data_IF_845700555854
#
_entry.id   IF_845700555854
#
_cell.length_a   1.000
_cell.length_b   1.000
_cell.length_c   1.000
_cell.angle_alpha   90.00
_cell.angle_beta   90.00
_cell.angle_gamma   90.00
#
_symmetry.space_group_name_H-M   'P 1'
#
loop_
_entity.id
_entity.type
_entity.pdbx_description
1 polymer ?
#
# COMPACT_ATOMS: atom_id res chain seq x y z
N UNK A 1 -44.88 27.66 -48.65
CA UNK A 1 -45.94 28.35 -47.86
C UNK A 1 -46.85 26.64 -47.32
N UNK A 2 -46.28 26.14 -46.35
CA UNK A 2 -46.98 25.02 -46.16
C UNK A 2 -47.86 25.69 -44.49
N UNK A 3 -49.72 25.65 -44.71
CA UNK A 3 -50.28 26.23 -43.28
C UNK A 3 -50.76 24.72 -43.14
N UNK A 4 -50.01 24.22 -41.96
CA UNK A 4 -50.84 23.03 -40.94
C UNK A 4 -51.06 23.66 -39.33
N UNK A 5 -52.13 23.75 -39.10
CA UNK A 5 -52.76 23.97 -38.16
C UNK A 5 -52.43 23.01 -36.83
N UNK A 6 -52.87 24.08 -35.69
CA UNK A 6 -52.50 23.56 -34.54
C UNK A 6 -53.84 22.52 -33.91
N UNK A 7 -53.45 21.81 -33.03
CA UNK A 7 -54.43 21.65 -31.96
C UNK A 7 -53.16 20.38 -31.24
N UNK A 8 -53.94 20.85 -29.57
CA UNK A 8 -52.92 20.72 -28.50
C UNK A 8 -53.00 19.32 -27.67
N UNK A 9 -52.25 18.95 -26.55
CA UNK A 9 -52.49 17.87 -25.77
C UNK A 9 -51.49 17.05 -25.50
N UNK A 10 -50.96 17.86 -23.70
CA UNK A 10 -50.53 17.19 -22.72
C UNK A 10 -49.11 17.45 -22.41
N UNK A 11 -49.13 18.11 -20.95
CA UNK A 11 -47.99 19.19 -20.33
C UNK A 11 -47.82 17.83 -19.49
N UNK A 12 -45.96 17.65 -19.42
CA UNK A 12 -45.56 16.57 -18.31
C UNK A 12 -44.25 18.15 -17.95
N UNK A 13 -44.79 19.11 -16.68
CA UNK A 13 -43.78 19.88 -16.06
C UNK A 13 -42.66 19.14 -15.53
N UNK A 14 -41.62 19.28 -16.52
CA UNK A 14 -40.07 18.80 -15.53
C UNK A 14 -39.96 20.47 -14.84
N UNK A 15 -39.75 20.34 -13.45
CA UNK A 15 -39.34 21.01 -12.75
C UNK A 15 -38.07 20.72 -12.08
N UNK A 16 -37.11 20.76 -13.12
CA UNK A 16 -35.67 20.91 -12.12
C UNK A 16 -34.65 22.38 -12.42
N UNK A 17 -35.44 23.67 -11.88
CA UNK A 17 -34.83 24.85 -11.80
C UNK A 17 -34.01 24.78 -10.18
N UNK A 18 -32.86 24.33 -10.07
CA UNK A 18 -32.14 24.36 -8.88
C UNK A 18 -31.50 26.32 -9.19
N UNK A 19 -31.94 27.22 -9.51
CA UNK A 19 -31.24 28.42 -9.16
C UNK A 19 -29.71 28.47 -8.99
N UNK A 20 -29.11 29.37 -9.70
CA UNK A 20 -27.95 29.46 -9.21
C UNK A 20 -27.71 30.94 -8.27
N UNK A 21 -27.07 30.12 -7.30
CA UNK A 21 -26.69 31.26 -6.39
C UNK A 21 -25.21 31.37 -5.93
N UNK A 22 -24.34 32.41 -6.69
CA UNK A 22 -23.43 32.91 -6.55
C UNK A 22 -22.08 32.62 -5.68
N UNK A 23 -21.01 32.55 -6.53
CA UNK A 23 -19.63 32.37 -5.61
C UNK A 23 -19.21 33.44 -4.22
N UNK A 24 -19.08 32.35 -3.13
CA UNK A 24 -18.39 33.66 -2.32
C UNK A 24 -18.30 32.26 -0.81
N UNK A 25 -17.65 30.88 -0.18
CA UNK A 25 -17.20 30.97 0.84
C UNK A 25 -17.20 29.29 0.70
N UNK A 26 -15.87 28.66 0.66
CA UNK A 26 -15.58 27.46 0.65
C UNK A 26 -16.31 26.60 1.59
N UNK A 27 -17.34 26.01 1.19
CA UNK A 27 -18.32 25.41 2.08
C UNK A 27 -17.01 24.12 2.61
N UNK A 28 -16.68 23.94 3.51
CA UNK A 28 -16.37 22.63 3.96
C UNK A 28 -17.54 21.42 4.14
N UNK A 29 -17.16 20.26 3.04
CA UNK A 29 -18.04 19.22 3.33
C UNK A 29 -17.15 18.20 3.80
N UNK A 30 -18.38 18.24 5.02
CA UNK A 30 -17.99 17.52 6.08
C UNK A 30 -18.61 15.84 6.02
N UNK A 31 -17.78 15.32 6.46
CA UNK A 31 -17.84 13.56 6.21
C UNK A 31 -19.50 13.08 6.49
N UNK A 32 -19.97 12.02 5.75
CA UNK A 32 -21.09 11.15 6.47
C UNK A 32 -21.28 11.09 7.57
N UNK A 33 -20.21 10.31 8.01
CA UNK A 33 -20.07 9.93 9.87
C UNK A 33 -20.15 11.13 10.79
N UNK A 34 -19.62 12.38 9.97
CA UNK A 34 -19.86 13.69 11.24
C UNK A 34 -21.34 14.26 10.94
N UNK A 35 -21.96 13.56 9.82
CA UNK A 35 -22.78 14.70 9.53
C UNK A 35 -24.24 13.44 10.32
N UNK A 36 -23.64 12.59 10.93
CA UNK A 36 -24.61 11.35 11.65
C UNK A 36 -24.84 11.93 13.05
N UNK A 37 -23.05 11.99 13.47
CA UNK A 37 -23.34 12.58 14.28
C UNK A 37 -23.85 13.55 15.17
N UNK A 38 -23.82 14.74 13.88
CA UNK A 38 -24.58 16.05 14.09
C UNK A 38 -25.78 16.31 14.38
N UNK A 39 -26.67 14.92 13.34
CA UNK A 39 -27.92 14.72 13.07
C UNK A 39 -28.64 13.77 14.41
N UNK A 40 -28.20 13.21 14.87
CA UNK A 40 -28.39 12.10 15.92
C UNK A 40 -28.30 12.99 17.51
N UNK A 41 -27.70 14.11 17.19
CA UNK A 41 -27.31 15.04 18.71
C UNK A 41 -28.37 16.11 18.76
N UNK A 42 -28.53 16.18 17.47
CA UNK A 42 -29.93 17.41 17.03
C UNK A 42 -31.16 16.53 17.89
N UNK A 43 -31.65 15.45 17.23
CA UNK A 43 -33.07 14.49 17.43
C UNK A 43 -32.67 14.06 19.04
N UNK A 44 -31.83 14.05 19.46
CA UNK A 44 -31.57 14.12 21.20
C UNK A 44 -32.15 15.34 21.88
N UNK A 45 -31.50 16.63 21.22
CA UNK A 45 -31.68 17.43 21.74
C UNK A 45 -33.38 18.56 21.57
N UNK A 46 -33.58 17.50 20.16
CA UNK A 46 -35.75 18.00 20.30
C UNK A 46 -36.16 17.39 20.94
N UNK A 47 -36.08 16.00 20.96
CA UNK A 47 -36.85 15.14 22.11
C UNK A 47 -36.98 15.92 23.52
N UNK A 48 -35.39 16.16 23.86
CA UNK A 48 -35.60 16.84 24.92
C UNK A 48 -36.03 18.19 25.34
N UNK A 49 -36.20 19.22 24.54
CA UNK A 49 -37.39 19.76 24.36
C UNK A 49 -38.95 19.97 23.71
N UNK A 50 -38.96 19.23 23.63
CA UNK A 50 -40.61 18.36 23.26
C UNK A 50 -41.21 18.79 21.95
N UNK A 51 -40.17 19.41 20.79
CA UNK A 51 -40.76 19.98 19.70
C UNK A 51 -41.44 18.97 19.00
N UNK A 52 -42.52 19.53 18.24
CA UNK A 52 -43.47 19.01 17.23
C UNK A 52 -43.25 17.69 16.82
N UNK A 53 -44.38 16.59 16.84
CA UNK A 53 -43.89 15.36 16.69
C UNK A 53 -43.76 15.33 15.38
N UNK A 54 -44.51 16.43 13.85
CA UNK A 54 -43.92 16.08 12.74
C UNK A 54 -42.64 16.72 12.51
N UNK A 55 -42.35 17.53 13.12
CA UNK A 55 -40.64 17.73 12.92
C UNK A 55 -39.61 17.08 13.38
N UNK A 56 -39.91 15.91 14.75
CA UNK A 56 -39.50 15.13 15.24
C UNK A 56 -39.01 13.46 13.93
N UNK A 57 -40.61 13.32 13.53
CA UNK A 57 -40.25 12.62 12.46
C UNK A 57 -39.91 12.64 10.99
N UNK A 58 -39.71 14.51 10.35
CA UNK A 58 -38.74 13.92 9.92
C UNK A 58 -37.24 14.15 10.05
N UNK A 59 -36.44 14.81 11.14
CA UNK A 59 -35.29 14.68 12.18
C UNK A 59 -35.11 12.78 11.91
N UNK A 60 -35.92 12.18 12.79
CA UNK A 60 -35.88 10.87 12.44
C UNK A 60 -35.44 9.86 11.11
N UNK A 61 -36.56 10.43 10.07
CA UNK A 61 -36.42 9.61 8.62
C UNK A 61 -34.62 10.75 8.08
N UNK A 62 -34.52 11.67 8.08
CA UNK A 62 -33.17 11.99 7.96
C UNK A 62 -31.87 11.27 8.64
N UNK A 63 -31.76 11.07 9.92
CA UNK A 63 -31.15 10.02 10.39
C UNK A 63 -30.99 8.18 10.08
N UNK A 64 -32.00 8.08 9.51
CA UNK A 64 -32.22 6.66 8.31
C UNK A 64 -31.91 6.92 7.28
N UNK A 65 -31.94 7.54 7.07
CA UNK A 65 -31.38 8.08 5.34
C UNK A 65 -29.90 7.86 5.54
N UNK A 66 -28.89 8.77 6.53
CA UNK A 66 -27.83 8.73 6.65
C UNK A 66 -27.18 7.55 6.87
N UNK A 67 -27.82 7.00 7.82
CA UNK A 67 -27.51 5.17 8.64
C UNK A 67 -27.40 4.08 6.92
N UNK A 68 -28.10 4.04 6.63
CA UNK A 68 -28.44 3.46 5.31
C UNK A 68 -27.38 4.30 4.00
N UNK A 69 -27.54 5.25 3.99
CA UNK A 69 -26.12 6.18 2.65
C UNK A 69 -24.77 5.20 3.25
N UNK A 70 -24.56 5.14 4.85
CA UNK A 70 -23.63 4.87 5.66
C UNK A 70 -23.32 3.37 5.42
N UNK A 71 -24.40 2.65 5.41
CA UNK A 71 -24.23 0.89 5.20
C UNK A 71 -24.63 0.44 3.83
N UNK A 72 -24.96 1.64 2.96
CA UNK A 72 -24.51 1.30 1.37
C UNK A 72 -22.96 1.28 0.93
N UNK A 73 -22.76 2.30 1.92
CA UNK A 73 -21.43 2.91 0.99
C UNK A 73 -20.03 1.98 1.48
N UNK A 74 -20.61 1.30 2.73
CA UNK A 74 -19.86 -0.08 3.28
C UNK A 74 -20.18 -1.32 3.09
N UNK A 75 -21.75 -1.48 2.59
CA UNK A 75 -21.77 -2.69 1.64
C UNK A 75 -21.35 -3.01 0.16
N UNK A 76 -21.06 -1.21 -0.46
CA UNK A 76 -20.00 -1.18 -1.37
C UNK A 76 -18.63 -1.28 -1.18
N UNK A 77 -17.93 -1.49 -0.34
CA UNK A 77 -16.98 -1.66 0.64
C UNK A 77 -16.48 -3.19 0.96
N UNK A 78 -17.87 -4.11 1.06
CA UNK A 78 -18.23 -5.46 0.64
C UNK A 78 -18.77 -6.33 -0.54
N UNK A 79 -17.76 -5.52 -1.56
CA UNK A 79 -17.33 -5.82 -3.01
C UNK A 79 -16.67 -7.87 -2.71
N UNK A 80 -17.37 -8.69 -3.72
CA UNK A 80 -16.67 -9.90 -3.23
C UNK A 80 -14.89 -9.83 -3.32
N UNK A 81 -14.34 -10.36 -2.29
CA UNK A 81 -12.82 -10.04 -1.94
C UNK A 81 -12.34 -10.30 -3.58
N UNK A 82 -12.12 -9.32 -3.75
CA UNK A 82 -11.05 -9.37 -5.07
C UNK A 82 -10.04 -10.41 -4.94
N UNK A 83 -9.76 -11.18 -4.32
CA UNK A 83 -8.79 -12.48 -4.16
C UNK A 83 -7.79 -12.39 -5.60
N UNK A 84 -6.75 -12.44 -5.82
CA UNK A 84 -5.64 -12.51 -7.25
C UNK A 84 -5.67 -13.93 -7.17
N UNK A 85 -5.91 -14.68 -8.03
CA UNK A 85 -5.67 -16.12 -8.69
C UNK A 85 -4.52 -15.98 -9.39
N UNK A 86 -3.79 -17.11 -9.33
CA UNK A 86 -2.45 -16.92 -9.98
C UNK A 86 -2.89 -17.70 -11.49
N UNK A 87 -4.20 -16.88 -11.87
CA UNK A 87 -4.54 -17.68 -13.38
C UNK A 87 -3.99 -17.04 -14.53
N UNK A 88 -3.95 -17.75 -15.49
CA UNK A 88 -3.20 -17.24 -17.14
C UNK A 88 -4.92 -15.28 -17.09
N UNK A 89 -4.14 -14.38 -17.44
CA UNK A 89 -4.95 -13.24 -18.48
C UNK A 89 -4.43 -12.81 -19.44
N UNK A 90 -5.06 -12.45 -20.43
CA UNK A 90 -4.86 -11.77 -21.60
C UNK A 90 -4.04 -10.64 -21.38
N UNK A 91 -3.24 -10.93 -22.73
CA UNK A 91 -2.71 -9.74 -22.47
C UNK A 91 -2.54 -9.01 -23.98
N UNK A 92 -2.72 -7.95 -24.58
CA UNK A 92 -3.19 -7.54 -25.92
C UNK A 92 -1.29 -6.46 -26.09
N UNK A 93 -0.73 -6.84 -27.16
CA UNK A 93 0.74 -6.55 -27.75
C UNK A 93 0.40 -5.06 -28.25
N UNK A 94 1.29 -4.22 -27.81
CA UNK A 94 1.27 -3.11 -28.41
C UNK A 94 1.68 -2.76 -29.60
N UNK A 95 2.60 -3.27 -29.78
CA UNK A 95 3.27 -3.01 -30.65
C UNK A 95 2.56 -4.44 -32.53
N UNK A 96 2.20 -5.37 -32.16
CA UNK A 96 1.10 -5.97 -33.13
C UNK A 96 -0.21 -6.14 -32.88
N UNK A 97 -0.64 -5.72 -31.92
CA UNK A 97 -1.92 -6.26 -31.37
C UNK A 97 -2.58 -7.19 -30.99
N UNK A 98 -1.64 -8.39 -31.27
CA UNK A 98 -1.27 -9.82 -30.80
C UNK A 98 -2.11 -10.19 -29.47
N UNK A 99 -2.94 -11.05 -28.88
CA UNK A 99 -3.68 -11.30 -27.92
C UNK A 99 -2.83 -12.78 -27.13
N UNK A 100 -2.27 -12.54 -26.15
CA UNK A 100 -1.01 -13.76 -25.69
C UNK A 100 -1.62 -13.82 -24.47
N UNK A 101 -2.37 -14.96 -24.08
CA UNK A 101 -2.69 -15.71 -22.73
C UNK A 101 -1.11 -15.95 -22.16
N UNK A 102 -1.13 -15.61 -20.39
CA UNK A 102 0.38 -15.61 -19.72
C UNK A 102 -0.54 -15.47 -18.38
N UNK A 103 0.08 -16.06 -17.31
CA UNK A 103 0.25 -15.58 -15.85
C UNK A 103 1.06 -14.63 -15.74
N UNK A 104 1.06 -13.86 -14.51
CA UNK A 104 1.28 -12.58 -14.15
C UNK A 104 2.38 -13.25 -12.86
N UNK A 105 3.85 -12.54 -13.50
CA UNK A 105 5.32 -12.99 -11.74
C UNK A 105 5.39 -11.29 -11.65
N UNK A 106 6.21 -11.22 -10.40
CA UNK A 106 6.82 -10.43 -10.41
C UNK A 106 8.66 -10.74 -10.21
N UNK A 107 9.70 -9.52 -10.15
CA UNK A 107 10.77 -10.05 -9.80
C UNK A 107 10.90 -9.75 -8.55
N UNK A 108 11.71 -10.49 -7.44
CA UNK A 108 11.60 -10.05 -5.85
C UNK A 108 12.63 -8.72 -5.87
N UNK A 109 12.07 -8.19 -5.02
CA UNK A 109 12.68 -6.64 -4.39
C UNK A 109 12.35 -5.29 -5.51
N UNK A 110 11.77 -5.77 -6.78
CA UNK A 110 10.56 -4.66 -7.31
C UNK A 110 9.72 -3.71 -6.66
N UNK A 111 9.21 -3.00 -7.25
CA UNK A 111 7.91 -1.96 -5.82
C UNK A 111 6.85 -2.99 -5.69
N UNK A 112 6.76 -3.25 -4.16
CA UNK A 112 5.31 -3.61 -3.64
C UNK A 112 4.12 -3.11 -3.93
N UNK A 113 3.29 -3.81 -4.39
CA UNK A 113 2.06 -3.41 -4.87
C UNK A 113 1.16 -2.76 -3.63
N UNK A 114 0.79 -1.70 -4.20
CA UNK A 114 -0.38 -0.65 -3.17
C UNK A 114 -1.90 -1.55 -3.24
N UNK A 115 -2.52 -1.84 -2.14
CA UNK A 115 -3.94 -2.34 -2.32
C UNK A 115 -4.77 -1.25 -2.21
N UNK A 116 -4.25 0.25 -1.91
CA UNK A 116 -5.36 1.14 -2.17
C UNK A 116 -5.38 1.47 -3.68
N UNK A 117 -3.81 1.81 -4.37
CA UNK A 117 -3.31 1.94 -5.44
C UNK A 117 -4.23 0.61 -6.99
N UNK A 118 -4.01 -0.21 -6.12
CA UNK A 118 -4.74 -1.13 -6.70
C UNK A 118 -6.66 -0.84 -6.93
N UNK A 119 -7.17 -0.60 -5.82
CA UNK A 119 -8.83 -0.72 -5.50
C UNK A 119 -8.61 1.01 -6.52
N UNK A 120 -8.01 1.92 -6.69
CA UNK A 120 -8.39 2.85 -7.31
C UNK A 120 -8.37 2.48 -8.86
N UNK A 121 -7.52 1.41 -9.03
CA UNK A 121 -7.42 1.73 -10.94
C UNK A 121 -8.54 0.73 -11.53
N UNK A 122 -9.15 -0.51 -10.21
CA UNK A 122 -10.16 -1.19 -10.07
C UNK A 122 -11.46 -0.21 -10.56
N UNK A 123 -11.84 0.67 -9.51
CA UNK A 123 -12.81 1.83 -9.94
C UNK A 123 -12.60 2.33 -11.35
N UNK A 124 -11.57 2.72 -11.72
CA UNK A 124 -11.00 3.15 -12.87
C UNK A 124 -11.75 2.41 -13.95
N UNK A 125 -10.95 1.23 -14.24
CA UNK A 125 -11.43 0.31 -15.32
C UNK A 125 -12.62 -0.18 -14.74
N UNK A 126 -13.76 -0.61 -13.81
CA UNK A 126 -14.81 -0.67 -13.67
C UNK A 126 -15.81 -0.02 -14.41
N UNK A 127 -15.26 1.55 -14.22
CA UNK A 127 -16.19 2.60 -14.75
C UNK A 127 -16.37 2.84 -15.92
N UNK A 128 -15.04 2.27 -16.83
CA UNK A 128 -14.73 2.21 -18.36
C UNK A 128 -14.34 3.63 -18.47
N UNK A 129 -13.55 4.09 -17.31
CA UNK A 129 -12.56 4.87 -17.42
C UNK A 129 -10.83 4.66 -17.64
N UNK A 130 -10.53 3.69 -17.60
CA UNK A 130 -9.20 3.43 -18.15
C UNK A 130 -9.27 4.01 -19.19
N UNK A 131 -7.59 4.60 -19.29
CA UNK A 131 -7.01 4.88 -20.69
C UNK A 131 -6.40 3.90 -21.05
N UNK A 132 -6.66 3.16 -22.57
CA UNK A 132 -5.61 2.14 -22.90
C UNK A 132 -4.51 2.48 -23.59
N UNK A 133 -4.30 3.77 -23.43
CA UNK A 133 -2.98 4.61 -23.54
C UNK A 133 -1.75 4.48 -22.97
N UNK A 134 -1.90 4.16 -21.49
CA UNK A 134 -1.10 3.65 -20.21
C UNK A 134 -0.55 2.49 -20.52
N UNK A 135 0.93 2.09 -20.68
CA UNK A 135 1.98 1.26 -20.90
C UNK A 135 1.80 0.42 -19.38
N UNK A 136 1.89 -0.72 -20.10
CA UNK A 136 2.08 -2.09 -19.34
C UNK A 136 3.87 -2.24 -19.66
N UNK A 137 4.75 -2.60 -19.18
CA UNK A 137 6.19 -3.04 -19.52
C UNK A 137 6.58 -4.39 -18.74
N UNK A 138 6.78 -5.24 -19.78
CA UNK A 138 6.86 -6.68 -19.38
C UNK A 138 7.82 -7.96 -20.44
N UNK A 139 8.47 -8.45 -19.40
CA UNK A 139 9.60 -9.44 -19.76
C UNK A 139 9.23 -11.18 -19.64
N UNK A 140 9.65 -11.89 -20.47
CA UNK A 140 9.49 -13.23 -20.24
C UNK A 140 10.43 -13.61 -19.37
N UNK A 141 9.28 -14.60 -18.32
CA UNK A 141 10.09 -14.93 -16.77
C UNK A 141 11.51 -15.89 -17.01
N UNK A 142 11.30 -16.84 -18.02
CA UNK A 142 12.29 -17.57 -17.94
C UNK A 142 13.42 -16.77 -18.66
N UNK A 143 12.98 -15.22 -19.68
CA UNK A 143 14.63 -14.63 -19.59
C UNK A 143 15.36 -14.38 -18.31
N UNK A 144 14.46 -13.65 -17.56
CA UNK A 144 15.02 -13.17 -15.93
C UNK A 144 15.77 -14.01 -15.17
N UNK A 145 14.82 -15.35 -15.12
CA UNK A 145 15.32 -16.31 -14.61
C UNK A 145 16.98 -17.14 -14.92
N UNK A 146 16.84 -16.98 -15.51
CA UNK A 146 18.33 -17.42 -16.98
C UNK A 146 19.52 -15.72 -16.51
N UNK A 147 19.20 -14.82 -16.15
CA UNK A 147 19.79 -13.99 -16.20
C UNK A 147 19.81 -13.83 -14.69
N UNK A 148 19.43 -14.54 -13.58
CA UNK A 148 19.78 -15.16 -12.42
C UNK A 148 18.91 -14.21 -11.56
N UNK A 149 17.82 -13.37 -11.87
CA UNK A 149 16.93 -13.09 -11.11
C UNK A 149 16.01 -13.81 -10.20
N UNK A 150 15.84 -13.77 -8.95
CA UNK A 150 14.31 -14.42 -8.56
C UNK A 150 13.08 -13.73 -8.89
N UNK A 151 12.65 -14.53 -9.34
CA UNK A 151 11.30 -14.23 -9.69
C UNK A 151 9.93 -15.16 -8.98
N UNK A 152 8.69 -14.15 -8.71
CA UNK A 152 7.90 -14.81 -7.88
C UNK A 152 6.44 -14.94 -8.38
N UNK A 153 5.39 -15.75 -8.92
CA UNK A 153 4.30 -15.98 -8.72
C UNK A 153 3.34 -14.44 -8.02
N UNK A 154 2.00 -14.13 -8.28
CA UNK A 154 1.45 -13.61 -7.88
C UNK A 154 1.18 -13.53 -6.48
N UNK A 155 1.55 -14.99 -5.78
CA UNK A 155 1.18 -14.93 -4.56
C UNK A 155 2.63 -15.23 -3.74
N UNK A 156 3.51 -14.65 -4.41
CA UNK A 156 4.81 -14.61 -3.86
C UNK A 156 5.88 -15.98 -3.69
N UNK A 157 5.62 -16.71 -4.40
CA UNK A 157 6.38 -18.51 -4.67
C UNK A 157 7.16 -17.98 -5.27
N UNK A 158 8.44 -18.40 -5.44
CA UNK A 158 9.68 -18.15 -6.20
C UNK A 158 8.97 -19.51 -7.38
N UNK A 159 9.44 -19.12 -8.87
CA UNK A 159 9.11 -19.83 -9.58
C UNK A 159 10.55 -20.70 -10.10
N UNK A 160 10.00 -21.40 -10.56
CA UNK A 160 11.94 -22.76 -11.13
C UNK A 160 11.94 -22.04 -13.02
N UNK A 161 12.44 -22.57 -13.85
CA UNK A 161 13.00 -22.24 -14.96
C UNK A 161 12.06 -23.14 -15.90
N UNK A 162 11.18 -24.04 -15.78
CA UNK A 162 10.19 -24.64 -16.13
C UNK A 162 9.06 -24.34 -15.88
N UNK A 163 8.47 -23.68 -15.14
CA UNK A 163 6.86 -22.91 -15.15
C UNK A 163 7.03 -21.91 -15.32
N UNK A 164 8.06 -20.86 -15.82
CA UNK A 164 8.59 -19.51 -16.29
C UNK A 164 8.25 -19.57 -17.52
N UNK A 165 8.10 -20.44 -18.49
CA UNK A 165 7.64 -19.93 -19.82
C UNK A 165 5.90 -19.89 -19.89
N UNK A 166 4.88 -19.87 -19.17
CA UNK A 166 3.81 -19.52 -18.62
C UNK A 166 4.02 -18.00 -18.38
N UNK A 167 4.67 -17.37 -18.32
CA UNK A 167 4.73 -16.00 -16.91
C UNK A 167 5.10 -15.13 -17.85
N UNK A 168 4.48 -13.82 -17.80
CA UNK A 168 5.19 -12.39 -17.68
C UNK A 168 5.59 -11.91 -16.24
N UNK A 169 6.81 -11.42 -16.78
CA UNK A 169 7.43 -10.68 -15.35
C UNK A 169 6.50 -9.26 -15.75
N UNK A 170 6.23 -8.65 -14.91
CA UNK A 170 5.56 -7.10 -14.71
C UNK A 170 6.63 -6.27 -14.45
N UNK A 171 7.82 -5.26 -14.87
CA UNK A 171 8.30 -4.61 -14.46
C UNK A 171 7.70 -2.95 -14.34
N UNK A 172 6.58 -2.31 -15.25
CA UNK A 172 6.21 -1.47 -14.78
C UNK A 172 4.72 -1.34 -15.20
N UNK A 173 4.08 -0.81 -14.22
CA UNK A 173 2.41 -1.00 -14.21
C UNK A 173 1.86 -1.64 -13.47
N UNK A 174 2.55 -2.33 -12.33
CA UNK A 174 2.37 -3.69 -11.20
C UNK A 174 0.90 -3.53 -10.51
N UNK A 175 0.67 -2.17 -10.41
CA UNK A 175 -0.89 -1.68 -9.81
C UNK A 175 -1.68 -2.06 -10.51
N UNK A 176 -2.19 -1.77 -12.32
CA UNK A 176 -2.59 -1.54 -13.15
C UNK A 176 -2.77 -3.26 -13.60
N UNK A 177 -1.95 -3.93 -13.89
CA UNK A 177 -2.14 -5.45 -14.11
C UNK A 177 -2.73 -6.23 -12.90
N UNK A 178 -2.46 -5.92 -11.40
CA UNK A 178 -3.17 -6.19 -10.72
C UNK A 178 -4.68 -6.22 -10.46
N UNK A 179 -4.72 -5.00 -10.73
CA UNK A 179 -6.39 -4.37 -10.87
C UNK A 179 -6.87 -5.28 -11.85
N UNK A 180 -6.71 -5.40 -12.78
CA UNK A 180 -7.23 -6.23 -14.07
C UNK A 180 -7.46 -7.50 -13.87
N UNK A 181 -6.55 -8.10 -13.42
CA UNK A 181 -6.04 -9.24 -12.36
C UNK A 181 -7.13 -9.95 -11.59
N UNK A 182 -7.66 -8.93 -10.42
CA UNK A 182 -8.38 -8.96 -10.00
C UNK A 182 -9.88 -9.20 -10.59
N UNK A 183 -9.97 -8.25 -11.20
CA UNK A 183 -11.02 -7.86 -12.34
C UNK A 183 -11.46 -9.59 -12.96
N UNK A 184 -10.16 -9.89 -13.37
CA UNK A 184 -10.55 -11.32 -14.69
C UNK A 184 -10.87 -11.93 -13.75
N UNK A 185 -10.50 -12.24 -12.49
CA UNK A 185 -10.63 -13.56 -11.29
C UNK A 185 -12.20 -13.63 -11.19
N UNK A 186 -13.36 -12.68 -11.13
CA UNK A 186 -14.64 -12.26 -11.15
C UNK A 186 -14.90 -12.09 -12.42
N UNK A 187 -14.48 -11.85 -13.57
CA UNK A 187 -15.70 -11.60 -14.48
C UNK A 187 -15.25 -12.54 -15.51
N UNK A 188 -13.60 -12.94 -15.84
CA UNK A 188 -13.29 -13.46 -16.98
C UNK A 188 -12.90 -12.70 -18.25
N UNK A 189 -11.95 -13.53 -19.06
CA UNK A 189 -12.40 -12.68 -20.87
C UNK A 189 -11.80 -10.82 -20.68
N UNK A 190 -11.16 -10.73 -19.27
CA UNK A 190 -10.61 -9.50 -19.33
C UNK A 190 -8.95 -9.27 -20.16
N UNK A 191 -8.92 -8.49 -20.74
CA UNK A 191 -7.66 -8.02 -21.57
C UNK A 191 -6.83 -6.81 -21.51
N UNK A 192 -5.50 -6.86 -21.21
CA UNK A 192 -4.77 -5.94 -20.78
C UNK A 192 -4.65 -5.12 -21.63
N UNK A 193 -4.60 -4.20 -22.33
CA UNK A 193 -4.49 -3.50 -23.26
C UNK A 193 -2.57 -2.68 -23.07
N UNK A 194 -2.57 -2.09 -24.32
CA UNK A 194 -0.98 -1.58 -24.59
C UNK A 194 0.31 -2.38 -23.85
N UNK A 195 0.88 -3.30 -23.65
CA UNK A 195 1.34 -4.13 -23.45
C UNK A 195 2.86 -4.48 -24.37
N UNK A 196 4.01 -4.06 -23.41
CA UNK A 196 5.29 -3.99 -24.26
C UNK A 196 6.07 -4.85 -23.71
N UNK A 197 6.55 -6.38 -24.41
CA UNK A 197 7.78 -6.99 -24.39
C UNK A 197 8.79 -6.55 -24.54
N UNK A 198 9.97 -6.33 -23.25
CA UNK A 198 10.91 -5.56 -23.73
C UNK A 198 11.98 -7.26 -23.43
N UNK A 199 13.17 -6.60 -24.24
CA UNK A 199 14.40 -7.79 -23.27
C UNK A 199 15.69 -6.97 -22.83
N UNK A 200 15.52 -7.20 -21.66
CA UNK A 200 16.08 -6.08 -20.49
C UNK A 200 17.38 -7.38 -20.27
N UNK A 201 18.13 -7.13 -19.89
CA UNK A 201 19.54 -7.74 -19.76
C UNK A 201 19.65 -7.38 -18.16
N UNK A 202 19.29 -5.62 -17.76
CA UNK A 202 19.62 -5.24 -16.13
C UNK A 202 18.21 -4.44 -15.85
N UNK A 203 17.77 -5.43 -14.82
CA UNK A 203 15.95 -5.07 -14.23
C UNK A 203 16.47 -3.75 -13.46
N UNK A 204 17.83 -3.86 -12.92
CA UNK A 204 18.15 -2.87 -11.62
C UNK A 204 17.93 -1.68 -12.24
N UNK A 205 18.75 -1.22 -13.34
CA UNK A 205 18.78 0.03 -14.15
C UNK A 205 17.83 0.18 -14.65
N UNK A 206 16.84 -0.62 -15.54
CA UNK A 206 15.94 -0.35 -16.08
C UNK A 206 14.73 0.33 -15.38
N UNK A 207 14.58 -0.26 -14.03
CA UNK A 207 13.69 0.32 -13.13
C UNK A 207 14.11 1.63 -12.65
N UNK A 208 15.21 1.76 -12.54
CA UNK A 208 16.17 3.28 -12.09
C UNK A 208 15.78 4.52 -12.79
N UNK A 209 15.94 4.16 -14.26
CA UNK A 209 15.78 4.82 -15.30
C UNK A 209 13.68 4.99 -15.74
N UNK A 210 13.46 3.85 -15.59
CA UNK A 210 12.16 4.50 -16.00
C UNK A 210 11.59 5.51 -15.05
N UNK A 211 11.93 5.15 -13.46
CA UNK A 211 11.42 6.07 -12.37
C UNK A 211 12.50 7.02 -12.16
N UNK A 212 13.08 7.80 -12.90
CA UNK A 212 13.82 8.71 -12.70
C UNK A 212 12.90 9.87 -13.17
N UNK A 213 11.49 9.68 -13.58
CA UNK A 213 10.72 10.77 -14.50
C UNK A 213 9.68 10.73 -13.59
N UNK A 214 9.50 9.22 -12.11
CA UNK A 214 8.26 9.13 -11.13
C UNK A 214 8.74 9.36 -9.77
N UNK A 215 7.73 9.95 -9.10
CA UNK A 215 7.49 10.04 -7.33
C UNK A 215 7.58 9.25 -6.65
N UNK A 216 8.87 8.52 -6.36
CA UNK A 216 9.41 7.23 -5.68
C UNK A 216 9.14 7.40 -4.33
N UNK A 217 8.41 6.83 -3.77
CA UNK A 217 8.71 6.94 -2.37
C UNK A 217 9.92 5.91 -1.74
N UNK A 218 10.42 6.19 -0.37
CA UNK A 218 11.31 5.68 0.16
C UNK A 218 11.73 4.27 0.02
N UNK A 219 9.94 3.81 -0.05
CA UNK A 219 10.23 2.23 -0.03
C UNK A 219 10.47 1.70 -1.16
N UNK A 220 10.14 1.99 -2.90
CA UNK A 220 10.41 1.92 -3.74
C UNK A 220 12.03 1.75 -4.08
N UNK A 221 12.89 2.84 -3.66
CA UNK A 221 14.05 3.14 -3.68
C UNK A 221 14.84 2.23 -2.74
N UNK A 222 14.68 1.78 -1.64
CA UNK A 222 15.26 0.73 -0.61
C UNK A 222 15.07 -0.72 -1.18
N UNK A 223 14.11 -0.67 -1.93
CA UNK A 223 14.09 -2.51 -2.64
C UNK A 223 14.90 -2.47 -3.55
N UNK A 224 14.55 -1.33 -4.98
CA UNK A 224 15.30 -1.82 -6.21
C UNK A 224 16.84 -1.01 -5.73
N UNK A 225 17.68 -0.69 -4.48
CA UNK A 225 18.64 -0.63 -4.46
C UNK A 225 19.57 -2.01 -3.97
N UNK A 226 18.82 -3.20 -3.64
CA UNK A 226 18.95 -4.07 -2.92
C UNK A 226 18.94 -4.86 -4.56
N UNK A 227 18.73 -4.53 -5.49
CA UNK A 227 19.01 -5.06 -7.08
C UNK A 227 20.19 -4.47 -7.28
N UNK A 228 20.33 -3.10 -7.25
CA UNK A 228 21.72 -2.74 -7.75
C UNK A 228 22.84 -2.50 -7.26
N UNK A 229 23.36 -2.76 -5.50
CA UNK A 229 24.24 -2.66 -5.22
C UNK A 229 24.71 -4.15 -4.86
N UNK A 230 23.61 -5.14 -4.91
CA UNK A 230 24.41 -6.04 -4.44
C UNK A 230 24.47 -6.29 -2.94
N UNK A 231 24.61 -5.41 -2.35
CA UNK A 231 24.96 -5.62 -0.92
C UNK A 231 23.98 -5.60 -0.16
N UNK A 232 24.74 -6.81 1.11
CA UNK A 232 23.70 -7.27 1.99
C UNK A 232 22.67 -6.43 2.93
N UNK A 233 22.84 -5.01 3.41
CA UNK A 233 22.42 -4.09 3.58
C UNK A 233 21.33 -3.85 2.85
N UNK A 234 21.50 -3.55 2.20
CA UNK A 234 20.18 -3.37 1.27
C UNK A 234 18.64 -4.26 1.12
N UNK A 235 19.71 -5.87 0.58
CA UNK A 235 18.76 -6.98 0.85
C UNK A 235 18.05 -7.03 1.92
N UNK A 236 18.76 -7.24 3.19
CA UNK A 236 18.20 -7.26 4.71
C UNK A 236 17.03 -5.96 4.55
N UNK A 237 17.56 -4.63 4.17
CA UNK A 237 16.33 -3.95 4.38
C UNK A 237 14.78 -3.89 3.56
N UNK A 238 15.30 -4.31 1.95
CA UNK A 238 14.47 -4.49 1.52
C UNK A 238 13.16 -5.72 1.96
N UNK A 239 13.81 -6.51 2.46
CA UNK A 239 12.79 -8.09 3.12
C UNK A 239 12.02 -7.50 4.24
N UNK A 240 12.69 -6.52 5.16
CA UNK A 240 11.96 -5.65 6.09
C UNK A 240 10.91 -5.01 5.89
N UNK A 241 10.88 -4.55 4.78
CA UNK A 241 10.26 -3.42 3.69
C UNK A 241 9.02 -4.26 3.31
N UNK A 242 9.59 -5.51 2.73
CA UNK A 242 8.67 -6.81 2.40
C UNK A 242 7.50 -7.12 3.63
N UNK A 243 7.68 -7.08 4.73
CA UNK A 243 7.62 -7.44 6.09
C UNK A 243 5.95 -6.60 6.25
N UNK A 244 6.18 -5.23 5.94
CA UNK A 244 5.38 -4.23 6.09
C UNK A 244 6.34 -2.93 7.25
N UNK A 245 7.69 -2.86 7.21
CA UNK A 245 8.66 -2.30 7.80
C UNK A 245 8.87 -0.89 7.22
N UNK A 246 8.99 0.38 8.09
CA UNK A 246 8.98 1.78 7.17
C UNK A 246 10.48 1.70 6.99
N UNK A 247 10.87 2.08 5.56
CA UNK A 247 12.44 1.97 5.27
C UNK A 247 13.61 2.60 6.15
N UNK A 248 12.96 4.05 7.25
CA UNK A 248 14.01 4.39 7.78
C UNK A 248 13.72 3.48 9.20
N UNK A 249 12.92 2.87 9.43
CA UNK A 249 13.46 2.13 10.89
C UNK A 249 13.76 0.81 10.61
N UNK A 250 13.67 0.25 8.79
CA UNK A 250 14.77 -0.57 8.00
C UNK A 250 15.74 -0.79 7.97
N UNK A 251 16.37 0.61 8.34
CA UNK A 251 17.48 1.26 8.25
C UNK A 251 18.74 1.65 9.52
N UNK A 252 17.52 1.88 10.78
CA UNK A 252 17.90 2.04 11.48
C UNK A 252 18.70 0.73 12.21
N UNK A 253 17.55 -0.24 11.94
CA UNK A 253 17.68 -1.75 13.15
C UNK A 253 19.30 -1.99 12.53
N UNK A 254 19.47 -1.49 11.07
CA UNK A 254 20.92 -2.39 10.57
C UNK A 254 21.99 -1.70 10.72
N UNK A 255 21.65 -0.30 11.33
CA UNK A 255 22.96 0.58 10.67
C UNK A 255 23.23 1.50 12.36
N UNK A 256 22.04 1.95 12.64
CA UNK A 256 21.93 2.87 14.11
C UNK A 256 21.78 3.95 13.70
N UNK A 257 21.69 4.34 12.31
CA UNK A 257 21.73 5.67 12.28
C UNK A 257 20.48 5.70 10.56
N UNK A 258 19.92 7.44 10.68
CA UNK A 258 19.42 7.00 8.94
C UNK A 258 20.17 7.07 7.71
N UNK A 259 19.71 6.40 6.70
CA UNK A 259 20.47 6.28 5.51
C UNK A 259 19.51 7.76 4.42
N UNK A 260 20.06 8.43 4.05
CA UNK A 260 19.58 9.68 3.55
C UNK A 260 19.32 9.43 2.51
N UNK A 261 18.53 10.48 1.72
CA UNK A 261 18.19 10.16 -0.05
C UNK A 261 19.09 10.29 -0.80
N UNK A 262 20.69 11.19 -0.47
CA UNK A 262 21.31 11.19 -1.25
C UNK A 262 22.32 10.24 -1.13
N UNK A 263 22.58 9.39 -0.23
CA UNK A 263 23.32 8.23 -0.38
C UNK A 263 22.43 6.67 -1.17
N UNK A 264 21.25 7.13 -0.87
CA UNK A 264 20.21 6.26 -1.22
C UNK A 264 20.51 6.55 -3.23
N UNK A 265 20.31 7.96 -3.61
CA UNK A 265 20.50 8.15 -4.82
C UNK A 265 21.63 7.66 -5.85
N UNK A 266 23.12 7.62 -4.90
CA UNK A 266 24.00 7.42 -5.48
C UNK A 266 24.02 5.99 -5.87
N UNK A 267 23.15 4.88 -4.65
CA UNK A 267 23.35 3.49 -4.80
C UNK A 267 22.51 3.18 -6.14
N UNK A 268 21.29 3.40 -6.21
CA UNK A 268 20.31 2.94 -7.31
C UNK A 268 21.38 3.25 -8.70
N UNK A 269 22.22 4.53 -9.27
CA UNK A 269 22.63 5.16 -10.09
C UNK A 269 23.94 4.14 -10.00
N UNK A 270 24.13 3.14 -9.08
CA UNK A 270 25.99 2.07 -8.93
C UNK A 270 27.27 3.41 -8.88
N UNK A 271 26.58 4.46 -7.96
CA UNK A 271 28.15 5.65 -7.61
C UNK A 271 28.29 5.34 -6.55
N UNK A 272 29.58 5.63 -6.22
CA UNK A 272 30.48 5.36 -5.29
C UNK A 272 29.51 6.39 -4.26
N UNK A 273 29.24 5.56 -2.75
CA UNK A 273 29.09 6.25 -1.96
C UNK A 273 29.33 6.03 -0.29
N UNK A 274 29.04 6.94 0.74
CA UNK A 274 29.69 6.79 1.77
C UNK A 274 28.30 6.89 2.89
N UNK A 275 28.20 6.05 3.79
CA UNK A 275 27.40 6.01 4.97
C UNK A 275 27.33 7.29 5.51
N UNK A 276 27.12 7.68 6.89
CA UNK A 276 27.17 8.93 8.11
C UNK A 276 28.06 8.16 8.64
N UNK A 277 28.81 9.50 9.10
CA UNK A 277 30.53 9.13 9.55
C UNK A 277 29.86 8.30 11.37
N UNK A 278 30.48 7.12 11.40
CA UNK A 278 30.75 6.25 12.37
C UNK A 278 29.11 5.44 12.78
N UNK A 279 28.97 4.98 10.95
CA UNK A 279 27.68 4.08 10.76
C UNK A 279 28.46 2.94 11.15
N UNK A 280 27.80 1.91 11.80
CA UNK A 280 27.84 0.53 11.91
C UNK A 280 27.09 -0.30 11.24
N UNK A 281 27.14 -0.84 10.48
CA UNK A 281 26.61 -2.32 9.41
C UNK A 281 26.38 -3.13 9.88
N UNK A 282 25.34 -3.80 10.65
CA UNK A 282 25.49 -5.40 12.05
C UNK A 282 24.35 -5.51 11.22
N UNK A 283 23.90 -6.95 10.76
CA UNK A 283 22.60 -7.50 10.06
C UNK A 283 22.78 -8.40 10.90
N UNK A 284 23.97 -9.00 11.88
CA UNK A 284 23.40 -9.97 12.56
C UNK A 284 22.68 -9.38 13.81
N UNK A 285 22.74 -8.43 14.22
CA UNK A 285 22.68 -7.85 15.38
C UNK A 285 21.08 -7.06 15.09
N UNK A 286 20.60 -6.73 14.24
CA UNK A 286 19.14 -6.31 13.59
C UNK A 286 18.60 -7.43 13.42
N UNK A 287 19.13 -8.87 12.91
CA UNK A 287 18.09 -9.63 13.00
C UNK A 287 17.42 -10.33 14.23
N UNK A 288 18.75 -10.28 15.02
CA UNK A 288 18.51 -10.58 16.65
C UNK A 288 18.10 -10.01 17.30
N UNK A 289 17.12 -8.68 17.05
CA UNK A 289 16.23 -7.79 17.73
C UNK A 289 15.23 -7.61 17.15
N UNK A 290 15.31 -7.92 15.86
CA UNK A 290 13.48 -8.22 15.22
C UNK A 290 13.33 -10.02 15.58
N UNK A 291 13.85 -10.65 15.93
CA UNK A 291 13.48 -12.35 16.17
C UNK A 291 13.47 -12.17 17.78
N UNK A 292 13.94 -11.60 18.80
CA UNK A 292 13.83 -11.46 20.11
C UNK A 292 12.56 -10.25 20.42
N UNK A 293 11.94 -9.59 19.68
CA UNK A 293 11.31 -8.86 19.98
C UNK A 293 9.54 -9.55 19.21
N UNK A 294 9.78 -10.83 18.17
CA UNK A 294 8.82 -11.13 17.81
C UNK A 294 8.25 -11.93 18.75
N UNK A 295 9.49 -12.83 19.27
CA UNK A 295 9.87 -13.94 20.27
C UNK A 295 8.76 -13.51 21.66
N UNK A 296 8.65 -12.09 21.76
CA UNK A 296 8.29 -11.56 22.38
C UNK A 296 6.92 -10.80 22.21
N UNK A 297 6.21 -11.77 21.49
CA UNK A 297 4.72 -11.10 20.64
C UNK A 297 4.84 -9.37 20.18
N UNK A 298 5.51 -9.12 19.64
CA UNK A 298 6.21 -7.44 19.74
C UNK A 298 5.75 -7.83 17.78
N UNK A 299 4.71 -7.91 17.52
CA UNK A 299 4.13 -7.91 15.77
C UNK A 299 5.14 -6.70 15.24
N UNK A 300 5.00 -6.85 13.75
CA UNK A 300 5.69 -6.04 12.77
C UNK A 300 5.03 -4.25 13.15
N UNK A 301 3.68 -4.01 12.83
CA UNK A 301 2.86 -3.07 13.13
C UNK A 301 3.11 -2.17 14.29
N UNK A 302 3.52 -2.74 15.78
CA UNK A 302 4.80 -1.98 16.45
C UNK A 302 5.98 -2.11 16.09
N UNK A 303 6.70 -2.96 15.76
CA UNK A 303 8.35 -3.17 15.29
C UNK A 303 8.63 -2.43 14.36
N UNK A 304 7.63 -1.33 13.15
CA UNK A 304 7.65 -0.47 12.19
C UNK A 304 8.10 0.62 12.94
N UNK A 305 7.41 0.78 14.40
CA UNK A 305 7.82 2.08 14.96
C UNK A 305 8.92 2.52 15.36
N UNK A 306 9.07 4.04 14.95
CA UNK A 306 10.95 4.53 14.77
C UNK A 306 11.35 4.20 16.49
N UNK A 307 10.40 4.10 17.57
CA UNK A 307 10.83 4.31 19.00
C UNK A 307 11.10 2.60 19.35
N UNK A 308 10.56 1.64 19.11
CA UNK A 308 11.34 0.76 19.38
C UNK A 308 12.98 0.44 19.28
N UNK A 309 13.23 0.35 17.40
CA UNK A 309 14.70 0.57 17.82
C UNK A 309 15.34 1.54 18.06
N UNK A 310 14.97 3.09 18.12
CA UNK A 310 16.04 4.07 19.02
C UNK A 310 15.55 4.02 20.45
N UNK A 311 14.81 3.42 21.24
CA UNK A 311 14.91 3.14 22.64
C UNK A 311 15.55 1.61 22.98
N UNK A 312 15.65 0.90 22.28
CA UNK A 312 16.72 -0.31 21.88
C UNK A 312 18.06 0.30 21.93
N UNK A 313 18.41 1.42 20.98
CA UNK A 313 20.06 1.68 20.73
C UNK A 313 20.44 2.72 21.89
N UNK A 314 19.28 3.68 22.12
CA UNK A 314 19.67 3.90 23.44
C UNK A 314 20.04 3.78 24.90
N UNK A 315 19.29 2.42 24.95
CA UNK A 315 18.94 1.58 26.01
C UNK A 315 21.06 0.80 26.05
N UNK A 316 21.40 0.53 24.72
CA UNK A 316 22.13 -0.31 24.50
C UNK A 316 23.63 0.87 24.52
N UNK A 317 23.22 1.90 23.90
CA UNK A 317 24.47 3.03 24.50
C UNK A 317 24.63 3.50 26.19
N UNK A 318 23.84 3.36 26.61
CA UNK A 318 23.87 3.53 28.24
C UNK A 318 24.43 2.40 29.08
N UNK A 319 23.77 0.82 29.01
CA UNK A 319 23.95 -0.26 29.58
C UNK A 319 24.62 -0.70 28.86
N UNK A 320 25.38 -0.99 27.83
CA UNK A 320 26.00 -2.07 26.51
C UNK A 320 25.04 -3.06 26.21
N UNK A 321 25.44 -3.27 24.87
CA UNK A 321 24.65 -4.43 24.32
C UNK A 321 24.52 -5.62 24.84
N UNK A 322 25.50 -6.41 25.26
CA UNK A 322 25.24 -7.58 26.27
C UNK A 322 23.91 -7.48 27.30
N UNK A 323 24.06 -6.42 27.67
CA UNK A 323 22.79 -5.69 29.14
C UNK A 323 21.40 -5.64 27.89
N UNK A 324 21.68 -4.78 27.18
CA UNK A 324 20.33 -4.60 26.33
C UNK A 324 19.73 -5.81 25.71
N UNK A 325 20.17 -6.75 25.19
CA UNK A 325 20.29 -8.05 24.37
C UNK A 325 19.61 -9.09 25.62
N UNK A 326 20.17 -9.11 26.87
CA UNK A 326 19.70 -9.42 27.62
C UNK A 326 17.95 -9.34 28.20
N UNK A 327 17.83 -7.81 27.98
CA UNK A 327 16.58 -7.24 28.24
C UNK A 327 15.46 -7.68 27.49
N UNK A 328 16.04 -7.33 26.41
CA UNK A 328 14.93 -8.19 25.14
C UNK A 328 14.69 -9.56 25.36
N UNK A 329 15.53 -10.42 25.62
CA UNK A 329 15.35 -11.71 25.71
C UNK A 329 14.61 -12.29 26.86
N UNK A 330 14.41 -11.09 28.36
CA UNK A 330 13.83 -11.38 29.19
C UNK A 330 11.61 -10.73 28.76
N UNK A 331 11.99 -9.91 27.62
CA UNK A 331 10.76 -9.34 26.97
C UNK A 331 9.67 -10.61 26.84
N UNK A 332 9.76 -11.42 26.69
CA UNK A 332 8.86 -12.66 26.66
C UNK A 332 8.22 -13.23 27.69
N UNK A 333 9.12 -12.96 29.28
CA UNK A 333 8.16 -12.78 30.38
C UNK A 333 7.32 -11.94 31.29
N UNK A 334 7.18 -10.89 30.05
CA UNK A 334 6.04 -9.83 30.35
C UNK A 334 4.69 -9.88 29.96
N UNK A 335 5.00 -11.43 29.25
CA UNK A 335 3.35 -11.45 28.57
C UNK A 335 2.55 -10.39 27.64
N UNK A 336 3.55 -9.99 26.93
CA UNK A 336 3.43 -8.71 26.10
C UNK A 336 2.08 -8.75 25.20
N UNK A 337 0.93 -7.85 25.14
CA UNK A 337 0.09 -7.68 24.39
C UNK A 337 -0.21 -6.51 24.09
N UNK A 338 -1.41 -6.38 22.91
CA UNK A 338 -1.78 -5.11 21.91
C UNK A 338 -1.97 -3.93 23.00
N UNK A 339 -2.68 -4.18 24.36
CA UNK A 339 -2.84 -2.72 25.08
C UNK A 339 -1.27 -2.18 25.91
N UNK A 340 -0.27 -3.01 26.13
CA UNK A 340 0.57 -2.81 26.60
C UNK A 340 1.30 -2.29 25.90
N UNK A 341 1.57 -2.82 24.62
CA UNK A 341 2.58 -2.36 23.41
C UNK A 341 1.79 -1.13 22.87
N UNK A 342 0.60 -0.52 23.05
CA UNK A 342 -0.39 0.84 22.61
C UNK A 342 0.43 1.77 23.63
N UNK A 343 0.74 1.76 25.05
CA UNK A 343 1.22 2.73 26.05
C UNK A 343 3.29 3.24 25.25
N UNK A 344 3.42 2.01 24.80
CA UNK A 344 4.95 2.68 23.96
C UNK A 344 4.54 3.89 22.95
N UNK A 345 4.76 5.03 23.00
CA UNK A 345 4.72 5.94 22.39
C UNK A 345 6.23 6.73 21.88
N UNK A 346 6.63 6.75 22.69
CA UNK A 346 8.43 7.34 22.49
C UNK A 346 9.62 6.22 23.20
N UNK A 347 10.91 6.81 22.45
CA UNK A 347 11.96 5.81 22.84
C UNK A 347 11.90 5.61 24.47
N UNK A 348 12.03 6.40 25.21
CA UNK A 348 12.44 6.18 26.43
C UNK A 348 11.16 5.61 27.47
N UNK A 349 9.72 5.06 26.84
CA UNK A 349 8.89 4.33 27.63
C UNK A 349 9.36 2.48 26.72
N UNK A 350 10.14 2.62 25.89
CA UNK A 350 10.57 1.42 25.28
C UNK A 350 11.88 0.73 26.04
N UNK A 351 12.79 1.94 26.80
CA UNK A 351 13.71 1.47 27.32
C UNK A 351 13.32 1.41 28.88
N UNK A 352 12.17 1.78 29.26
CA UNK A 352 11.90 1.29 30.83
C UNK A 352 10.77 -0.11 31.00
N UNK A 353 10.61 -0.26 29.37
CA UNK A 353 9.95 -1.51 29.69
C UNK A 353 11.03 -3.00 29.68
N UNK A 354 12.08 -2.36 28.45
CA UNK A 354 13.46 -3.42 28.74
C UNK A 354 14.54 -3.64 30.29
N UNK A 355 13.88 -2.29 30.78
CA UNK A 355 14.71 -2.15 32.39
C UNK A 355 13.66 -2.91 33.22
N UNK A 356 12.52 -2.66 33.36
CA UNK A 356 11.59 -3.54 33.67
C UNK A 356 11.32 -5.21 33.92
N UNK A 357 12.03 -5.64 32.29
CA UNK A 357 11.82 -7.11 31.72
C UNK A 357 13.07 -7.60 32.90
N UNK A 358 14.30 -6.68 32.84
CA UNK A 358 15.56 -7.38 33.45
C UNK A 358 14.75 -7.41 35.32
N UNK A 359 14.25 -6.64 35.63
CA UNK A 359 13.73 -6.87 37.10
C UNK A 359 13.06 -7.43 37.41
N UNK A 360 12.24 -8.15 36.32
CA UNK A 360 11.10 -9.66 36.10
C UNK A 360 11.75 -11.06 36.60
#
# INVERSE_FOLDING_TARGET
METIITTAGETATNNNSVANVKAGKAVRTTSLKQQLTKAEKDLKNMVNRKVDDTVLCAQKQIVEQLKQAITEKNSKKEAPAFTLKDEPITFQLAKTGEKVSKKIAFVDKNRTVNTKKVDEFIAIIDNGKYDDAYPIIVVEAKKLIKAGYTITDVNGRTLTAEEAEGYFVILDGQHKTTAFAKLNSVRGNIVIPNVFVRDITNVGEYLVNINTVGNWSKEDRVSVAALTSDEELFKSMANLIKEGFNPTTAGLIYTRKSISEKVLAKVLKGEEYKLPKDTIVDIKRGNDFITLCKAANISVPYLTKRYFIKGFNSYAKVHGEEQAFEALEKLKQLELNDEKLKLIKEDDDFQKMLQDALNA
#
